data_IF_370976205898
#
_entry.id   IF_370976205898
#
_cell.length_a   1.000
_cell.length_b   1.000
_cell.length_c   1.000
_cell.angle_alpha   90.00
_cell.angle_beta   90.00
_cell.angle_gamma   90.00
#
_symmetry.space_group_name_H-M   'P 1'
#
loop_
_entity.id
_entity.type
_entity.pdbx_description
1 polymer ?
#
# COMPACT_ATOMS: atom_id res chain seq x y z
N UNK A 1 13.79 -8.07 -12.13
CA UNK A 1 14.38 -8.90 -10.52
C UNK A 1 13.54 -9.05 -9.70
N UNK A 2 13.42 -9.97 -8.86
CA UNK A 2 12.64 -10.27 -7.75
C UNK A 2 12.80 -8.41 -6.51
N UNK A 3 12.11 -8.97 -5.61
CA UNK A 3 11.73 -7.43 -4.97
C UNK A 3 12.80 -7.78 -3.77
N UNK A 4 13.65 -6.60 -3.34
CA UNK A 4 14.55 -7.11 -2.69
C UNK A 4 13.73 -6.12 -1.14
N UNK A 5 13.44 -7.03 -0.23
CA UNK A 5 13.19 -6.10 1.23
C UNK A 5 14.36 -6.25 2.48
N UNK A 6 15.43 -6.52 2.19
CA UNK A 6 16.69 -6.00 3.05
C UNK A 6 17.26 -4.22 2.88
N UNK A 7 16.97 -4.08 1.31
CA UNK A 7 17.28 -2.48 0.91
C UNK A 7 16.39 -1.24 1.36
N UNK A 8 16.06 -1.11 2.83
CA UNK A 8 16.07 0.24 3.42
C UNK A 8 16.57 1.30 2.86
N UNK A 9 17.34 1.67 2.25
CA UNK A 9 18.36 2.67 1.82
C UNK A 9 17.71 3.20 0.21
N UNK A 10 16.66 2.56 0.23
CA UNK A 10 15.99 3.57 -1.39
C UNK A 10 14.14 3.29 -1.21
N UNK A 11 13.75 2.57 -0.02
CA UNK A 11 12.15 2.62 -0.13
C UNK A 11 11.80 3.19 0.77
N UNK A 12 10.81 4.42 -0.10
CA UNK A 12 10.29 5.33 0.13
C UNK A 12 9.35 5.27 1.02
N UNK A 13 8.58 3.76 0.86
CA UNK A 13 7.15 3.54 1.55
C UNK A 13 7.34 2.87 2.50
N UNK A 14 8.30 2.89 3.17
CA UNK A 14 8.68 1.72 4.63
C UNK A 14 9.23 2.27 5.36
N UNK A 15 9.41 3.35 5.99
CA UNK A 15 10.14 4.28 6.97
C UNK A 15 9.02 4.51 8.07
N UNK A 16 7.41 4.25 7.84
CA UNK A 16 6.73 4.35 8.89
C UNK A 16 5.53 3.04 9.04
N UNK A 17 5.53 2.29 8.67
CA UNK A 17 4.94 1.23 8.20
C UNK A 17 4.61 0.87 9.90
N UNK A 18 3.20 0.63 10.28
CA UNK A 18 2.37 -0.44 11.09
C UNK A 18 1.85 -1.00 10.48
N UNK A 19 1.95 -2.63 10.32
CA UNK A 19 1.10 -3.56 10.45
C UNK A 19 -0.62 -3.57 9.99
N UNK A 20 -0.30 -3.45 11.63
CA UNK A 20 -2.07 -3.79 12.55
C UNK A 20 -2.49 -2.05 11.92
N UNK A 21 -1.97 -0.95 11.95
CA UNK A 21 -2.70 0.39 11.14
C UNK A 21 -3.20 -0.16 9.81
N UNK A 22 -2.12 -0.60 9.00
CA UNK A 22 -2.51 -1.43 7.57
C UNK A 22 -4.06 -1.81 7.41
N UNK A 23 -3.38 -2.45 8.20
CA UNK A 23 -4.34 -3.73 8.46
C UNK A 23 -6.52 -3.46 8.41
N UNK A 24 -6.51 -2.60 9.68
CA UNK A 24 -7.22 -1.98 9.92
C UNK A 24 -8.03 -1.28 9.47
N UNK A 25 -6.89 -0.27 8.31
CA UNK A 25 -7.79 0.83 7.27
C UNK A 25 -8.24 -0.26 6.28
N UNK A 26 -7.85 -1.34 5.92
CA UNK A 26 -8.20 -2.09 5.05
C UNK A 26 -9.47 -2.94 5.07
N UNK A 27 -8.83 -3.20 5.87
CA UNK A 27 -10.73 -4.16 7.01
C UNK A 27 -11.50 -2.83 6.39
N UNK A 28 -11.84 -1.71 6.96
CA UNK A 28 -12.72 -0.83 6.57
C UNK A 28 -12.43 0.12 5.32
N UNK A 29 -12.01 -0.79 4.29
CA UNK A 29 -11.69 -0.23 2.89
C UNK A 29 -13.08 -0.79 1.99
N UNK A 30 -13.86 0.80 1.39
CA UNK A 30 -15.10 0.88 0.86
C UNK A 30 -14.78 1.23 -0.65
N UNK A 31 -13.31 0.99 -1.27
CA UNK A 31 -13.23 1.90 -2.14
C UNK A 31 -13.37 3.28 -2.20
N UNK A 32 -13.85 4.27 -1.30
CA UNK A 32 -14.00 5.79 -1.15
C UNK A 32 -12.67 6.31 -1.40
N UNK A 33 -12.83 7.64 -2.27
CA UNK A 33 -11.93 8.93 -2.20
C UNK A 33 -11.49 9.23 -0.78
N UNK A 34 -11.98 9.43 0.63
CA UNK A 34 -11.38 8.43 1.50
C UNK A 34 -9.65 8.17 2.10
N UNK A 35 -10.73 6.73 1.58
CA UNK A 35 -9.50 5.73 1.65
C UNK A 35 -8.21 5.34 1.10
N UNK A 36 -8.25 6.00 -0.16
CA UNK A 36 -6.92 6.42 -1.47
C UNK A 36 -6.25 7.23 -0.61
N UNK A 37 -7.13 8.84 0.03
CA UNK A 37 -6.13 9.40 0.78
C UNK A 37 -5.35 8.98 2.06
N UNK A 38 -6.17 8.68 2.76
CA UNK A 38 -6.30 7.67 3.68
C UNK A 38 -4.33 6.92 3.52
N UNK A 39 -4.44 6.16 2.69
CA UNK A 39 -3.59 5.54 1.79
C UNK A 39 -2.27 5.70 1.37
N UNK A 40 -2.41 7.15 0.97
CA UNK A 40 -1.26 7.95 0.27
C UNK A 40 -0.65 8.72 1.42
N UNK A 41 -1.15 9.01 2.49
CA UNK A 41 -0.79 9.25 3.75
C UNK A 41 0.05 8.70 4.38
N UNK A 42 -0.43 7.46 4.65
CA UNK A 42 0.09 6.02 5.68
C UNK A 42 1.35 5.57 4.68
N UNK A 43 1.50 5.52 3.13
CA UNK A 43 2.64 5.17 2.60
C UNK A 43 3.33 6.23 2.27
N UNK A 44 3.22 7.69 3.09
CA UNK A 44 3.67 8.71 2.60
C UNK A 44 4.41 9.26 0.96
N UNK A 45 3.05 9.09 0.14
CA UNK A 45 3.65 9.43 -1.32
C UNK A 45 2.37 10.52 -1.32
N UNK A 46 1.94 10.71 -2.79
CA UNK A 46 1.07 12.11 -3.01
C UNK A 46 0.17 11.49 -3.60
N UNK A 47 -0.91 11.73 -3.41
CA UNK A 47 -2.43 10.82 -3.91
C UNK A 47 -2.26 10.53 -5.36
N UNK A 48 -1.51 11.35 -6.33
CA UNK A 48 -1.48 11.42 -7.52
C UNK A 48 -0.42 10.30 -8.15
N UNK A 49 0.29 10.00 -7.12
CA UNK A 49 1.02 8.83 -7.35
C UNK A 49 0.19 7.39 -7.07
N UNK A 50 -0.69 7.60 -6.29
CA UNK A 50 -1.30 6.32 -6.21
C UNK A 50 -1.72 5.93 -7.68
N UNK A 51 -1.11 4.02 -8.05
CA UNK A 51 -2.23 3.99 -8.62
C UNK A 51 -3.52 3.65 -8.90
N UNK A 52 -4.26 3.96 -10.34
CA UNK A 52 -5.53 3.55 -9.60
C UNK A 52 -6.01 1.54 -9.55
N UNK A 53 -4.93 1.09 -9.89
CA UNK A 53 -4.78 -0.57 -9.34
C UNK A 53 -4.72 -0.94 -8.22
N UNK A 54 -4.79 0.44 -7.39
CA UNK A 54 -4.80 -0.05 -5.62
C UNK A 54 -6.32 -0.29 -5.17
N UNK A 55 -6.95 0.39 -5.40
CA UNK A 55 -8.13 -0.40 -5.41
C UNK A 55 -8.24 -1.95 -5.30
N UNK A 56 -7.72 -2.40 -6.27
CA UNK A 56 -7.90 -3.93 -6.38
C UNK A 56 -6.78 -4.53 -5.53
N UNK A 57 -6.03 -3.98 -4.80
CA UNK A 57 -4.87 -4.81 -4.07
C UNK A 57 -5.36 -4.39 -2.74
N UNK A 58 -6.24 -3.38 -2.11
CA UNK A 58 -6.70 -3.28 -1.03
C UNK A 58 -8.17 -3.83 -1.01
N UNK A 59 -8.46 -4.08 -1.88
CA UNK A 59 -9.71 -5.33 -2.01
C UNK A 59 -9.33 -6.51 -1.66
N UNK A 60 -8.23 -6.99 -2.48
CA UNK A 60 -7.58 -8.25 -1.90
C UNK A 60 -6.98 -8.69 -0.62
N UNK A 61 -6.98 -7.55 -0.12
CA UNK A 61 -6.41 -7.46 1.30
C UNK A 61 -7.36 -8.09 1.85
N UNK A 62 -8.20 -7.13 2.08
CA UNK A 62 -10.25 -7.20 2.47
C UNK A 62 -10.49 -8.50 2.59
N UNK A 63 -10.18 -9.38 1.58
CA UNK A 63 -10.96 -10.75 1.00
C UNK A 63 -9.51 -11.86 1.74
N UNK A 64 -8.80 -11.07 1.97
CA UNK A 64 -7.75 -11.80 2.58
C UNK A 64 -7.12 -12.87 1.29
N UNK A 65 -6.99 -12.13 0.12
CA UNK A 65 -6.23 -12.91 -0.75
C UNK A 65 -4.48 -12.69 -0.67
N UNK A 66 -4.35 -11.32 -0.60
CA UNK A 66 -2.78 -10.91 -0.39
C UNK A 66 -2.95 -10.57 1.18
N UNK A 67 -2.06 -10.45 2.15
CA UNK A 67 -1.38 -9.94 2.83
C UNK A 67 -1.60 -8.18 2.68
N UNK A 68 -1.34 -7.40 3.82
CA UNK A 68 -1.01 -6.09 3.92
C UNK A 68 0.05 -6.01 3.06
N UNK A 69 1.47 -6.36 3.99
CA UNK A 69 2.48 -6.92 3.17
C UNK A 69 2.58 -6.52 1.41
N UNK A 70 1.84 -7.32 0.83
CA UNK A 70 1.98 -7.51 -0.34
C UNK A 70 1.64 -6.31 -1.07
N UNK A 71 0.35 -5.79 -0.38
CA UNK A 71 0.10 -4.47 -1.00
C UNK A 71 1.08 -3.27 -1.10
N UNK A 72 1.72 -3.22 0.27
CA UNK A 72 2.57 -2.05 0.07
C UNK A 72 3.66 -2.19 -1.09
N UNK A 73 4.18 -3.38 -0.93
CA UNK A 73 4.79 -4.06 -2.34
C UNK A 73 4.76 -3.75 -3.50
N UNK A 74 3.81 -4.21 -4.03
CA UNK A 74 2.81 -3.90 -5.11
C UNK A 74 2.86 -2.42 -5.23
N UNK A 75 2.38 -1.43 -4.48
CA UNK A 75 2.86 -0.52 -4.91
C UNK A 75 3.88 0.29 -4.50
N UNK A 76 4.98 0.11 -4.10
CA UNK A 76 5.99 0.86 -4.12
C UNK A 76 6.74 -0.06 -5.52
N UNK A 77 6.41 -1.31 -6.17
CA UNK A 77 6.77 -1.45 -7.21
C UNK A 77 6.02 -0.80 -8.47
N UNK A 78 4.63 -0.41 -8.21
CA UNK A 78 4.24 0.42 -9.08
C UNK A 78 4.69 1.44 -9.80
N UNK A 79 5.17 2.17 -8.41
CA UNK A 79 5.37 3.53 -8.16
C UNK A 79 6.54 4.18 -9.06
N UNK A 80 7.67 2.46 -8.61
CA UNK A 80 9.04 3.05 -9.33
C UNK A 80 8.93 2.21 -10.89
N UNK A 81 8.19 1.90 -11.39
CA UNK A 81 7.66 1.82 -12.86
C UNK A 81 8.17 2.84 -13.65
#
# INVERSE_FOLDING_TARGET
EPLNFDNMGKQKVLGFYDESVLAEMVEQWSESESDAKQLSSLLGISEEQLPPWTSNLATWVAEGTIDSADLIIAVEYLINQ
#
